data_IF_977540395200
#
_entry.id   IF_977540395200
#
_cell.length_a   1.000
_cell.length_b   1.000
_cell.length_c   1.000
_cell.angle_alpha   90.00
_cell.angle_beta   90.00
_cell.angle_gamma   90.00
#
_symmetry.space_group_name_H-M   'P 1'
#
loop_
_entity.id
_entity.type
_entity.pdbx_description
1 polymer ?
#
# COMPACT_ATOMS: atom_id res chain seq x y z
N UNK A 1 -22.73 -26.07 -12.26
CA UNK A 1 -22.48 -25.68 -10.87
C UNK A 1 -23.41 -25.76 -9.49
N UNK A 2 -22.82 -25.90 -8.40
CA UNK A 2 -23.49 -26.80 -7.41
C UNK A 2 -24.21 -25.68 -6.71
N UNK A 3 -25.02 -25.70 -5.75
CA UNK A 3 -26.05 -24.78 -5.02
C UNK A 3 -24.83 -24.01 -4.16
N UNK A 4 -24.07 -24.86 -3.82
CA UNK A 4 -22.88 -24.68 -3.30
C UNK A 4 -21.92 -23.07 -3.37
N UNK A 5 -21.54 -23.76 -4.23
CA UNK A 5 -20.88 -22.49 -5.42
C UNK A 5 -21.48 -21.11 -5.80
N UNK A 6 -22.71 -21.27 -6.11
CA UNK A 6 -23.69 -20.31 -6.16
C UNK A 6 -23.90 -19.60 -5.05
N UNK A 7 -23.98 -19.87 -3.77
CA UNK A 7 -24.01 -19.32 -2.46
C UNK A 7 -22.88 -18.50 -1.98
N UNK A 8 -21.76 -18.75 -2.33
CA UNK A 8 -20.38 -18.46 -2.05
C UNK A 8 -19.93 -17.41 -2.83
N UNK A 9 -20.05 -17.63 -4.43
CA UNK A 9 -20.40 -16.32 -5.19
C UNK A 9 -21.39 -15.08 -5.48
N UNK A 10 -22.39 -15.48 -4.31
CA UNK A 10 -23.30 -14.47 -3.60
C UNK A 10 -22.59 -13.55 -2.94
N UNK A 11 -22.16 -14.45 -2.20
CA UNK A 11 -21.22 -14.00 -0.55
C UNK A 11 -20.10 -13.03 -0.86
N UNK A 12 -19.18 -13.61 -2.20
CA UNK A 12 -18.37 -12.83 -2.46
C UNK A 12 -18.53 -11.60 -3.18
N UNK A 13 -19.91 -12.06 -4.00
CA UNK A 13 -20.20 -10.31 -4.78
C UNK A 13 -20.98 -9.46 -4.00
N UNK A 14 -21.62 -9.68 -2.56
CA UNK A 14 -22.18 -8.64 -1.46
C UNK A 14 -20.95 -8.33 -0.53
N UNK A 15 -19.77 -9.12 -0.65
CA UNK A 15 -19.14 -8.83 0.40
C UNK A 15 -17.84 -7.28 -0.78
N UNK A 16 -17.79 -7.75 -1.98
CA UNK A 16 -16.87 -6.86 -2.39
C UNK A 16 -17.75 -5.39 -2.56
N UNK A 17 -19.31 -5.61 -2.89
CA UNK A 17 -19.93 -4.44 -3.32
C UNK A 17 -19.56 -3.76 -1.65
N UNK A 18 -19.93 -4.13 -0.56
CA UNK A 18 -19.14 -3.58 0.52
C UNK A 18 -18.39 -3.01 0.24
N UNK A 19 -17.56 -3.58 0.60
CA UNK A 19 -16.23 -2.71 0.47
C UNK A 19 -15.56 -1.44 -0.50
N UNK A 20 -16.08 -2.10 -2.13
CA UNK A 20 -16.25 -0.73 -3.05
C UNK A 20 -17.01 0.46 -2.31
N UNK A 21 -17.99 0.39 -1.71
CA UNK A 21 -19.22 1.51 -1.82
C UNK A 21 -18.64 2.50 -0.04
N UNK A 22 -18.01 1.19 0.64
CA UNK A 22 -17.60 1.74 1.67
C UNK A 22 -16.18 2.42 1.77
N UNK A 23 -15.22 2.34 0.74
CA UNK A 23 -13.85 3.26 0.16
C UNK A 23 -14.64 4.35 -0.27
N UNK A 24 -16.04 3.97 -1.28
CA UNK A 24 -16.49 5.64 -1.83
C UNK A 24 -17.12 6.46 -0.40
N UNK A 25 -17.16 6.00 0.18
CA UNK A 25 -17.48 6.83 1.57
C UNK A 25 -16.54 7.48 2.34
N UNK A 26 -15.44 6.57 2.87
CA UNK A 26 -14.69 6.61 2.94
C UNK A 26 -13.87 8.31 2.58
N UNK A 27 -13.77 7.83 1.40
CA UNK A 27 -12.95 9.32 0.15
C UNK A 27 -13.74 10.50 0.30
N UNK A 28 -14.93 10.30 0.38
CA UNK A 28 -15.96 11.58 0.34
C UNK A 28 -16.08 12.14 1.19
N UNK A 29 -16.69 11.52 2.41
CA UNK A 29 -16.84 11.81 3.67
C UNK A 29 -15.95 11.83 4.96
N UNK A 30 -14.82 11.28 4.81
CA UNK A 30 -13.51 10.73 5.66
C UNK A 30 -14.01 9.63 6.75
N UNK A 31 -12.65 8.84 6.68
CA UNK A 31 -13.01 7.79 7.78
C UNK A 31 -13.60 7.91 9.34
N UNK A 32 -13.27 8.91 9.81
CA UNK A 32 -13.64 9.24 10.74
C UNK A 32 -15.55 9.75 10.94
N UNK A 33 -15.91 10.01 9.75
CA UNK A 33 -17.62 10.95 10.02
C UNK A 33 -18.47 9.68 9.30
N UNK A 34 -18.04 8.36 8.91
CA UNK A 34 -18.53 7.00 7.85
C UNK A 34 -19.07 5.71 9.49
N UNK A 35 -20.38 5.61 9.09
CA UNK A 35 -20.60 4.81 9.57
C UNK A 35 -20.78 3.50 9.33
N UNK A 36 -20.83 2.07 9.96
CA UNK A 36 -21.59 1.03 9.62
C UNK A 36 -23.18 0.66 8.95
N UNK A 37 -23.65 1.81 9.75
CA UNK A 37 -25.50 1.97 8.63
C UNK A 37 -25.00 2.81 7.91
N UNK A 38 -24.35 3.88 7.72
CA UNK A 38 -24.26 4.58 6.37
C UNK A 38 -23.54 3.79 5.08
N UNK A 39 -22.94 2.70 5.57
CA UNK A 39 -22.26 1.63 4.56
C UNK A 39 -23.83 1.06 3.91
N UNK A 40 -24.30 0.29 4.86
CA UNK A 40 -25.66 -0.67 4.77
C UNK A 40 -26.82 0.03 4.15
N UNK A 41 -27.34 1.53 4.36
CA UNK A 41 -28.12 2.59 3.65
C UNK A 41 -27.19 2.58 1.83
N UNK A 42 -25.90 2.58 2.34
CA UNK A 42 -25.46 3.05 0.62
C UNK A 42 -25.67 1.87 -0.28
N UNK A 43 -24.98 0.47 0.23
CA UNK A 43 -25.82 -0.61 -0.81
C UNK A 43 -27.19 -1.26 -0.39
N UNK A 44 -27.74 -0.82 0.21
CA UNK A 44 -29.66 -1.06 0.26
C UNK A 44 -29.91 -2.18 0.97
N UNK A 45 -28.84 -2.66 1.50
CA UNK A 45 -28.52 -4.14 2.91
C UNK A 45 -29.15 -3.86 4.01
N UNK A 46 -29.67 -4.73 4.71
CA UNK A 46 -29.81 -4.63 6.43
C UNK A 46 -29.06 -4.25 6.76
N UNK A 47 -29.21 -4.03 8.00
CA UNK A 47 -28.01 -3.46 8.88
C UNK A 47 -26.91 -5.10 9.82
N UNK A 48 -28.26 -5.65 9.58
CA UNK A 48 -27.86 -7.46 10.47
C UNK A 48 -27.01 -8.24 8.74
N UNK A 49 -27.12 -7.71 7.77
CA UNK A 49 -26.75 -8.19 6.38
C UNK A 49 -24.89 -7.92 6.45
N UNK A 50 -24.80 -6.59 6.60
CA UNK A 50 -23.49 -5.87 6.95
C UNK A 50 -22.89 -6.42 8.05
N UNK A 51 -23.45 -6.79 9.79
CA UNK A 51 -22.88 -7.22 10.91
C UNK A 51 -22.32 -9.22 10.41
N UNK A 52 -22.98 -9.52 9.25
CA UNK A 52 -22.85 -10.33 8.66
C UNK A 52 -21.39 -10.79 7.88
N UNK A 53 -20.96 -9.96 7.24
CA UNK A 53 -19.53 -9.74 7.08
C UNK A 53 -18.66 -9.30 7.76
N UNK A 54 -18.81 -8.03 8.40
CA UNK A 54 -17.83 -7.19 9.03
C UNK A 54 -18.58 -6.87 10.52
N UNK A 55 -17.48 -6.81 11.43
CA UNK A 55 -17.57 -6.41 12.29
C UNK A 55 -17.12 -5.19 12.84
N UNK A 56 -17.09 -4.19 12.23
CA UNK A 56 -16.40 -2.86 12.13
C UNK A 56 -15.83 -2.64 10.88
N UNK A 57 -16.46 -0.86 11.02
CA UNK A 57 -15.86 -0.28 9.91
C UNK A 57 -14.29 -0.05 9.66
N UNK A 58 -13.44 -0.45 10.50
CA UNK A 58 -11.99 -0.58 10.57
C UNK A 58 -11.70 -1.93 10.25
N UNK A 59 -12.42 -3.12 10.17
CA UNK A 59 -12.25 -4.72 9.31
C UNK A 59 -12.16 -3.94 8.08
N UNK A 60 -13.69 -3.38 7.48
CA UNK A 60 -13.77 -2.85 6.35
C UNK A 60 -12.48 -2.22 5.59
N UNK A 61 -12.24 -1.31 6.15
CA UNK A 61 -10.40 -0.47 6.05
C UNK A 61 -9.89 -1.23 5.97
N UNK A 62 -9.15 -2.13 6.94
CA UNK A 62 -8.31 -3.19 6.94
C UNK A 62 -8.09 -3.84 5.70
N UNK A 63 -9.05 -4.88 5.16
CA UNK A 63 -9.34 -5.02 4.03
C UNK A 63 -8.99 -4.59 2.43
N UNK A 64 -9.42 -3.34 2.68
CA UNK A 64 -9.39 -2.48 1.48
C UNK A 64 -7.38 -2.31 1.41
N UNK A 65 -7.24 -1.77 2.70
CA UNK A 65 -6.00 -1.76 2.55
C UNK A 65 -5.24 -3.11 2.24
N UNK A 66 -5.26 -4.01 2.79
CA UNK A 66 -4.84 -5.41 2.40
C UNK A 66 -4.89 -5.82 1.16
N UNK A 67 -6.21 -5.35 -0.01
CA UNK A 67 -6.17 -5.38 -1.42
C UNK A 67 -4.89 -4.42 -1.79
N UNK A 68 -4.36 -3.62 -1.23
CA UNK A 68 -3.78 -2.26 -2.17
C UNK A 68 -2.26 -2.75 -1.91
N UNK A 69 -2.11 -3.61 -0.77
CA UNK A 69 -1.19 -3.89 -0.41
C UNK A 69 -0.17 -4.94 -1.81
N UNK A 70 -1.57 -6.28 -2.12
CA UNK A 70 -1.37 -7.01 -2.75
C UNK A 70 -0.86 -6.61 -4.06
N UNK A 71 -1.54 -5.42 -4.12
CA UNK A 71 -1.28 -4.79 -6.09
C UNK A 71 -0.08 -4.45 -5.60
N UNK A 72 0.07 -3.30 -4.94
CA UNK A 72 1.72 -3.50 -4.46
C UNK A 72 3.06 -4.13 -4.66
N UNK A 73 2.67 -5.47 -4.09
CA UNK A 73 3.31 -6.56 -3.91
C UNK A 73 3.81 -7.11 -5.62
N UNK A 74 3.00 -7.05 -6.46
CA UNK A 74 2.29 -7.36 -7.70
C UNK A 74 3.68 -6.83 -8.30
N UNK A 75 3.32 -5.52 -8.38
CA UNK A 75 4.24 -4.30 -9.18
C UNK A 75 5.71 -4.29 -8.47
N UNK A 76 5.77 -4.05 -7.24
CA UNK A 76 7.26 -4.67 -6.81
C UNK A 76 7.83 -6.07 -7.41
N UNK A 77 7.06 -6.95 -7.62
CA UNK A 77 7.65 -7.99 -8.39
C UNK A 77 8.14 -7.87 -9.54
N UNK A 78 7.05 -7.27 -10.63
CA UNK A 78 7.19 -7.24 -11.97
C UNK A 78 8.29 -6.08 -11.98
N UNK A 79 8.20 -5.20 -11.56
CA UNK A 79 9.23 -4.09 -11.62
C UNK A 79 11.24 -4.90 -11.13
N UNK A 80 10.69 -5.80 -10.08
CA UNK A 80 12.19 -6.86 -9.96
C UNK A 80 12.60 -7.51 -11.24
N UNK A 81 11.66 -7.81 -11.77
CA UNK A 81 12.00 -9.00 -13.12
C UNK A 81 12.41 -8.06 -14.46
N UNK A 82 12.02 -7.00 -14.26
CA UNK A 82 11.58 -6.38 -15.56
C UNK A 82 13.59 -5.48 -15.82
N UNK A 83 14.35 -4.98 -14.40
CA UNK A 83 15.56 -4.47 -15.11
C UNK A 83 16.74 -5.51 -14.91
N UNK A 84 17.68 -4.99 -15.77
CA UNK A 84 19.11 -5.87 -15.88
C UNK A 84 19.97 -5.19 -14.36
N UNK A 85 20.09 -4.10 -14.45
CA UNK A 85 20.73 -3.65 -13.66
C UNK A 85 20.11 -2.94 -11.98
N UNK A 86 21.12 -3.02 -10.74
CA UNK A 86 20.40 -2.82 -9.81
C UNK A 86 19.42 -1.47 -9.88
N UNK A 87 20.12 -0.17 -10.20
CA UNK A 87 19.59 1.32 -10.44
C UNK A 87 18.18 1.15 -11.31
N UNK A 88 18.46 0.37 -11.98
CA UNK A 88 17.27 0.04 -12.99
C UNK A 88 15.76 -0.57 -12.43
N UNK A 89 15.92 -1.45 -11.88
CA UNK A 89 15.41 -2.25 -10.57
C UNK A 89 14.55 -1.18 -9.78
N UNK A 90 15.47 -0.89 -9.02
CA UNK A 90 15.31 0.22 -7.94
C UNK A 90 14.45 1.67 -8.67
N UNK A 91 14.82 1.69 -9.88
CA UNK A 91 13.96 3.07 -10.63
C UNK A 91 12.99 1.93 -10.93
N UNK A 92 12.21 1.15 -11.34
CA UNK A 92 11.57 0.56 -11.68
C UNK A 92 10.42 0.50 -10.83
N UNK A 93 11.06 -0.16 -9.47
CA UNK A 93 10.35 0.04 -8.07
C UNK A 93 9.36 0.78 -7.96
N UNK A 94 10.13 2.09 -7.89
CA UNK A 94 10.15 3.67 -7.81
C UNK A 94 9.17 4.56 -8.67
N UNK A 95 8.89 3.61 -10.08
CA UNK A 95 7.65 3.98 -10.88
C UNK A 95 6.42 3.31 -10.43
N UNK A 96 6.58 1.74 -10.05
CA UNK A 96 5.84 0.90 -9.69
C UNK A 96 5.07 1.46 -8.61
N UNK A 97 5.69 2.32 -7.42
CA UNK A 97 4.83 2.58 -6.23
C UNK A 97 3.98 4.22 -6.98
N UNK A 98 4.75 4.96 -7.79
CA UNK A 98 4.27 5.99 -8.20
C UNK A 98 3.09 6.16 -8.88
N UNK A 99 2.72 4.59 -9.85
CA UNK A 99 2.01 4.36 -11.06
C UNK A 99 0.89 4.14 -9.14
N UNK A 100 0.88 3.31 -8.73
CA UNK A 100 -0.23 2.78 -7.42
C UNK A 100 -0.92 3.69 -6.69
N UNK A 101 0.30 5.16 -6.40
CA UNK A 101 -0.39 6.39 -6.03
C UNK A 101 -0.65 7.31 -6.76
N UNK A 102 -0.73 7.02 -8.35
CA UNK A 102 -1.64 7.86 -9.41
C UNK A 102 -2.98 7.21 -9.76
N UNK A 103 -3.07 5.85 -9.64
CA UNK A 103 -3.80 4.69 -10.04
C UNK A 103 -4.96 4.67 -8.82
N UNK A 104 -4.67 5.18 -7.31
CA UNK A 104 -5.26 4.86 -6.70
C UNK A 104 -5.00 6.13 -5.09
N UNK A 105 -4.77 7.11 -5.59
CA UNK A 105 -4.49 8.49 -4.98
C UNK A 105 -5.55 8.30 -3.97
N UNK A 106 -6.62 8.37 -3.64
CA UNK A 106 -7.78 8.00 -2.35
C UNK A 106 -7.03 6.98 -1.23
N UNK A 107 -6.65 6.01 -2.40
CA UNK A 107 -6.03 5.34 -0.90
C UNK A 107 -4.90 5.76 0.00
N UNK A 108 -4.21 6.22 -0.90
CA UNK A 108 -2.64 6.67 0.08
C UNK A 108 -3.23 7.92 1.07
N UNK A 109 -4.43 8.51 0.98
CA UNK A 109 -5.01 9.25 2.18
C UNK A 109 -5.31 8.36 2.82
N UNK A 110 -5.74 7.10 2.79
CA UNK A 110 -6.34 6.10 3.63
C UNK A 110 -4.95 5.57 4.21
N UNK A 111 -3.80 4.90 4.05
CA UNK A 111 -2.63 4.53 3.88
C UNK A 111 -2.45 5.28 5.62
N UNK A 112 -1.89 6.63 5.16
CA UNK A 112 -1.60 7.44 6.05
C UNK A 112 -2.42 7.23 7.73
N UNK A 113 -3.90 6.99 7.76
CA UNK A 113 -4.65 7.00 8.69
C UNK A 113 -4.24 5.54 9.80
N UNK A 114 -3.67 4.37 8.92
CA UNK A 114 -3.93 2.96 9.44
C UNK A 114 -3.26 2.95 11.02
N UNK A 115 -1.96 4.32 10.40
CA UNK A 115 -0.85 3.83 11.47
C UNK A 115 -1.33 4.64 12.89
N UNK A 116 -2.36 5.32 12.56
CA UNK A 116 -2.95 6.71 13.30
C UNK A 116 -4.46 5.97 13.79
N UNK A 117 -5.16 5.43 13.28
CA UNK A 117 -6.68 5.00 14.10
C UNK A 117 -5.71 4.15 15.55
N UNK A 118 -6.54 4.64 16.69
CA UNK A 118 -6.47 4.58 17.88
C UNK A 118 -6.78 3.33 18.20
N UNK A 119 -8.04 2.85 17.28
CA UNK A 119 -8.51 1.32 17.64
C UNK A 119 -8.17 0.24 16.88
N UNK A 120 -7.17 -0.11 16.78
CA UNK A 120 -6.90 -1.08 16.61
C UNK A 120 -7.30 -2.90 16.59
N UNK A 121 -7.66 -2.38 17.98
CA UNK A 121 -8.08 -3.58 18.16
C UNK A 121 -9.80 -4.00 17.59
N UNK A 122 -10.22 -2.94 17.21
CA UNK A 122 -11.75 -3.32 16.52
C UNK A 122 -10.96 -4.31 14.69
N UNK A 123 -9.79 -4.45 14.68
CA UNK A 123 -9.30 -4.89 13.35
C UNK A 123 -9.51 -6.50 13.70
N UNK A 124 -9.45 -7.80 13.18
CA UNK A 124 -9.41 -9.09 13.48
C UNK A 124 -7.95 -9.42 13.71
N UNK A 125 -7.19 -10.31 14.95
CA UNK A 125 -5.80 -10.18 15.03
C UNK A 125 -5.30 -10.77 13.46
N UNK A 126 -6.22 -12.23 13.24
CA UNK A 126 -5.72 -12.71 11.95
C UNK A 126 -5.46 -12.02 10.48
N UNK A 127 -5.92 -10.84 10.50
CA UNK A 127 -6.40 -9.19 9.44
C UNK A 127 -4.57 -8.58 9.62
N UNK A 128 -4.46 -8.16 11.41
CA UNK A 128 -3.83 -7.23 11.53
C UNK A 128 -2.69 -8.03 10.93
N UNK A 129 -2.04 -9.21 11.48
CA UNK A 129 -0.89 -10.04 10.65
C UNK A 129 -1.19 -10.24 9.31
N UNK A 130 -1.86 -10.53 8.84
CA UNK A 130 -1.85 -10.70 7.16
C UNK A 130 -1.26 -9.49 6.90
N UNK A 131 -1.51 -7.83 7.02
CA UNK A 131 -1.17 -6.99 6.41
C UNK A 131 -0.10 -6.52 7.41
N UNK A 132 0.63 -6.66 8.09
CA UNK A 132 1.88 -7.02 8.62
C UNK A 132 2.55 -8.08 7.41
N UNK A 133 2.22 -8.88 7.29
CA UNK A 133 3.18 -9.67 6.55
C UNK A 133 3.10 -9.52 5.47
N UNK A 134 2.03 -8.54 4.74
CA UNK A 134 2.19 -7.61 3.41
C UNK A 134 3.08 -7.01 3.19
N UNK A 135 2.84 -5.94 4.27
CA UNK A 135 3.85 -4.82 4.02
C UNK A 135 5.38 -5.36 4.55
N UNK A 136 5.68 -6.41 5.03
CA UNK A 136 7.21 -6.62 5.45
C UNK A 136 7.29 -7.52 3.82
N UNK A 137 6.84 -7.84 3.25
CA UNK A 137 6.82 -8.91 1.73
C UNK A 137 6.88 -7.43 0.57
N UNK A 138 6.89 -6.39 0.62
CA UNK A 138 6.75 -5.31 0.28
C UNK A 138 8.40 -4.90 0.10
N UNK A 139 8.86 -4.78 1.65
CA UNK A 139 9.95 -4.18 1.92
C UNK A 139 11.38 -5.72 1.36
N UNK A 140 10.86 -6.58 1.66
CA UNK A 140 11.63 -8.06 1.20
C UNK A 140 12.00 -7.96 -0.23
N UNK A 141 10.94 -7.16 -1.25
CA UNK A 141 11.19 -7.30 -2.74
C UNK A 141 12.01 -6.03 -2.82
N UNK A 142 12.08 -5.10 -2.31
CA UNK A 142 13.33 -3.57 -2.36
C UNK A 142 14.52 -4.55 -1.66
N UNK A 143 14.77 -5.22 -1.08
CA UNK A 143 15.62 -5.87 0.27
C UNK A 143 16.56 -7.09 -0.66
N UNK A 144 15.73 -7.66 -1.88
CA UNK A 144 16.41 -8.38 -2.29
C UNK A 144 17.23 -7.93 -3.49
N UNK A 145 16.68 -6.60 -4.48
CA UNK A 145 17.36 -5.75 -5.45
C UNK A 145 18.38 -5.22 -4.54
N UNK A 146 18.68 -5.15 -3.37
CA UNK A 146 19.44 -4.21 -3.01
C UNK A 146 20.53 -5.29 -2.67
N UNK A 147 20.39 -6.78 -2.25
CA UNK A 147 21.41 -7.46 -1.80
C UNK A 147 21.80 -8.22 -3.19
N UNK A 148 21.09 -8.19 -4.51
CA UNK A 148 21.81 -8.37 -5.33
C UNK A 148 22.53 -7.64 -6.03
N UNK A 149 22.23 -6.46 -5.80
CA UNK A 149 23.53 -5.15 -6.06
C UNK A 149 24.48 -5.32 -5.01
N UNK A 150 24.37 -5.33 -4.09
CA UNK A 150 25.55 -5.84 -3.38
C UNK A 150 26.64 -6.60 -3.65
N UNK A 151 25.77 -7.72 -4.01
CA UNK A 151 26.48 -9.08 -4.45
C UNK A 151 27.15 -9.10 -5.99
N UNK A 152 26.16 -8.63 -6.55
CA UNK A 152 26.99 -8.16 -8.42
C UNK A 152 27.88 -6.91 -8.18
N UNK A 153 28.49 -6.44 -6.92
CA UNK A 153 29.66 -5.39 -6.87
C UNK A 153 28.75 -3.84 -7.35
N UNK A 154 27.52 -3.88 -8.14
CA UNK A 154 27.38 -2.51 -8.11
C UNK A 154 26.94 -1.34 -7.29
N UNK A 155 26.51 -1.59 -6.20
CA UNK A 155 26.07 -0.71 -5.01
C UNK A 155 26.97 -0.87 -3.86
N UNK A 156 27.35 -0.06 -3.26
CA UNK A 156 28.00 -0.67 -2.07
C UNK A 156 27.43 -1.35 -0.73
N UNK A 157 28.45 -2.22 -0.23
CA UNK A 157 27.48 -3.28 1.04
C UNK A 157 27.57 -2.41 2.70
N UNK A 158 28.39 -1.37 2.52
CA UNK A 158 28.32 -0.52 3.58
C UNK A 158 27.33 -0.26 4.54
N UNK A 159 26.10 -0.47 4.61
CA UNK A 159 24.70 -0.70 5.24
C UNK A 159 24.15 -1.85 4.97
N UNK A 160 23.39 -2.07 5.88
CA UNK A 160 22.44 -3.37 6.07
C UNK A 160 20.98 -3.23 4.95
N UNK A 161 21.13 -4.34 3.61
CA UNK A 161 20.19 -3.64 2.38
C UNK A 161 18.66 -3.50 3.49
N UNK A 162 17.98 -4.22 4.44
CA UNK A 162 16.76 -3.53 4.89
C UNK A 162 17.05 -2.41 5.83
N UNK A 163 18.35 -1.51 6.14
CA UNK A 163 17.65 -0.70 6.51
C UNK A 163 17.46 0.31 5.39
N UNK A 164 18.41 0.30 4.10
CA UNK A 164 18.50 1.22 2.92
C UNK A 164 16.94 0.85 2.44
N UNK A 165 16.76 -0.27 2.14
CA UNK A 165 14.91 -0.61 2.21
C UNK A 165 13.88 0.68 2.73
N UNK A 166 14.23 0.38 4.05
CA UNK A 166 13.29 1.69 5.06
C UNK A 166 13.42 2.53 4.71
N UNK A 167 14.54 2.90 4.54
CA UNK A 167 14.93 4.41 4.25
C UNK A 167 14.09 4.52 2.86
N UNK A 168 14.46 4.16 1.59
CA UNK A 168 13.86 4.55 0.85
C UNK A 168 12.25 4.30 0.26
N UNK A 169 11.72 3.15 1.16
CA UNK A 169 10.08 3.45 1.35
C UNK A 169 9.94 4.31 1.47
N UNK A 170 10.36 4.76 3.36
CA UNK A 170 10.14 6.34 4.12
C UNK A 170 10.21 7.37 3.20
N UNK A 171 11.24 7.71 2.20
CA UNK A 171 11.61 8.09 1.22
C UNK A 171 10.50 8.67 0.53
N UNK A 172 10.31 7.73 -0.10
CA UNK A 172 9.01 8.18 -1.03
C UNK A 172 7.54 8.08 -0.65
N UNK A 173 7.35 7.32 1.01
CA UNK A 173 5.70 7.62 1.41
C UNK A 173 6.20 9.23 1.80
N UNK A 174 6.86 9.88 2.54
CA UNK A 174 6.78 11.48 2.65
C UNK A 174 7.08 12.37 1.32
N UNK A 175 7.52 11.77 0.41
CA UNK A 175 7.38 12.45 -1.09
C UNK A 175 5.77 12.82 -1.01
N UNK A 176 5.17 11.67 -1.06
CA UNK A 176 3.94 11.55 -1.27
C UNK A 176 3.01 12.41 -0.43
N UNK A 177 3.42 12.07 0.82
CA UNK A 177 2.62 13.13 2.21
C UNK A 177 2.81 14.39 1.75
N UNK A 178 3.80 14.65 1.49
CA UNK A 178 3.95 16.53 1.35
C UNK A 178 3.11 17.23 -0.04
N UNK A 179 2.75 16.12 -1.06
CA UNK A 179 1.91 16.55 -2.15
C UNK A 179 0.23 16.04 -1.87
N UNK A 180 0.46 15.12 -0.83
CA UNK A 180 -0.84 14.85 -0.17
C UNK A 180 -1.66 16.17 0.56
N UNK A 181 -0.77 16.41 1.57
CA UNK A 181 -1.07 17.51 2.33
C UNK A 181 -0.30 19.11 1.68
N UNK A 182 -0.49 19.25 0.18
CA UNK A 182 -0.42 20.19 -0.45
C UNK A 182 0.77 21.63 -0.47
N UNK A 183 1.55 21.05 0.60
CA UNK A 183 2.79 21.63 0.54
C UNK A 183 3.83 21.91 -0.61
N UNK A 184 3.61 20.63 -1.64
CA UNK A 184 4.15 20.51 -2.58
C UNK A 184 3.31 20.07 -3.71
N UNK A 185 3.29 21.13 -5.25
CA UNK A 185 2.73 20.85 -5.91
C UNK A 185 2.55 19.50 -6.79
N UNK A 186 1.54 19.11 -7.44
CA UNK A 186 1.44 18.14 -8.14
C UNK A 186 2.24 17.85 -9.60
N UNK A 187 2.57 19.21 -10.15
CA UNK A 187 3.32 19.41 -10.99
C UNK A 187 4.80 18.89 -10.40
N UNK A 188 5.69 19.20 -9.51
CA UNK A 188 7.34 18.74 -8.54
C UNK A 188 7.23 17.48 -8.15
N UNK A 189 6.19 16.98 -8.27
CA UNK A 189 5.91 15.57 -7.49
C UNK A 189 7.32 14.10 -8.17
N UNK A 190 7.34 14.41 -9.27
CA UNK A 190 8.26 13.58 -10.36
C UNK A 190 9.85 14.29 -10.05
N UNK A 191 9.74 15.42 -9.88
CA UNK A 191 10.88 15.94 -10.05
C UNK A 191 11.07 15.39 -8.64
N UNK A 192 11.16 15.43 -7.43
CA UNK A 192 11.33 15.22 -5.98
C UNK A 192 11.35 13.86 -5.66
N UNK A 193 10.63 12.94 -6.86
CA UNK A 193 11.02 11.61 -6.21
C UNK A 193 12.50 11.50 -7.36
N UNK A 194 12.74 11.71 -8.24
CA UNK A 194 13.84 11.51 -9.67
C UNK A 194 15.19 12.45 -8.53
N UNK A 195 14.88 13.57 -7.74
CA UNK A 195 15.89 13.89 -7.04
C UNK A 195 16.39 12.87 -5.68
N UNK A 196 15.34 12.77 -5.25
CA UNK A 196 15.41 11.47 -3.59
C UNK A 196 16.35 10.48 -4.42
N UNK A 197 15.57 9.80 -5.53
CA UNK A 197 16.52 8.76 -6.46
C UNK A 197 17.69 8.62 -6.53
N UNK A 198 18.26 9.80 -7.12
CA UNK A 198 19.37 10.25 -7.70
C UNK A 198 20.34 10.37 -6.25
N UNK A 199 19.92 11.07 -5.09
CA UNK A 199 20.61 11.13 -4.18
C UNK A 199 20.69 9.66 -3.33
N UNK A 200 19.79 8.81 -3.68
CA UNK A 200 20.16 7.66 -3.13
C UNK A 200 20.96 6.77 -3.88
N UNK A 201 20.88 6.84 -5.11
CA UNK A 201 21.54 5.53 -6.00
C UNK A 201 22.81 6.45 -5.47
N UNK A 202 23.60 7.71 -5.74
CA UNK A 202 24.56 8.24 -5.18
C UNK A 202 24.64 7.75 -3.90
N UNK A 203 24.56 7.92 -3.07
CA UNK A 203 25.07 7.31 -1.65
C UNK A 203 25.11 5.57 -1.39
N UNK A 204 24.34 5.21 -2.28
CA UNK A 204 24.71 3.64 -2.80
C UNK A 204 25.97 3.30 -3.55
N UNK A 205 26.31 4.08 -4.66
CA UNK A 205 27.43 4.09 -4.76
C UNK A 205 28.70 4.24 -4.36
N UNK A 206 29.06 5.41 -3.41
CA UNK A 206 29.92 6.04 -2.13
C UNK A 206 29.22 5.45 -0.77
N UNK A 207 29.74 4.32 -0.51
CA UNK A 207 29.06 3.97 0.46
C UNK A 207 30.23 4.81 1.60
N UNK A 208 29.99 5.79 2.74
CA UNK A 208 30.34 6.92 3.44
C UNK A 208 31.40 5.14 3.93
N UNK A 209 33.07 5.23 4.35
CA UNK A 209 33.71 4.98 4.68
C UNK A 209 33.49 4.76 6.52
#
# INVERSE_FOLDING_TARGET
MSVKQRKLRELEARRGLILTTAKDLFIKNGFGAVTLDDIAAAVEFSKGTIYNHFCSKEEIYAWILLEHLDILLSYLREAARAGRATAEKLGNATKAYVRLYREHREYFKLLFFIDVVSDQDRIPEGLRREIRHRKIACLLELQAILKDGIRSGEIGGGRPAAQVAMVLWGMLNGIIQLAESRQVHENDLDRLIAVGFEIALAGLKNPAS
#
